data_IF_642992736040
#
_entry.id   IF_642992736040
#
_cell.length_a   1.000
_cell.length_b   1.000
_cell.length_c   1.000
_cell.angle_alpha   90.00
_cell.angle_beta   90.00
_cell.angle_gamma   90.00
#
_symmetry.space_group_name_H-M   'P 1'
#
loop_
_entity.id
_entity.type
_entity.pdbx_description
1 polymer ?
#
# COMPACT_ATOMS: atom_id res chain seq x y z
N UNK A 1 -7.85 10.80 10.05
CA UNK A 1 -6.39 10.51 10.52
C UNK A 1 -5.91 10.10 11.49
N UNK A 2 -5.36 11.52 12.19
CA UNK A 2 -4.51 12.17 12.60
C UNK A 2 -4.67 11.96 13.95
N UNK A 3 -5.93 12.15 14.56
CA UNK A 3 -6.34 11.79 15.96
C UNK A 3 -6.29 10.22 16.05
N UNK A 4 -7.16 9.56 15.41
CA UNK A 4 -7.23 7.49 15.72
C UNK A 4 -6.04 7.61 15.27
N UNK A 5 -5.05 7.86 14.70
CA UNK A 5 -3.52 7.22 14.69
C UNK A 5 -2.99 7.48 15.64
N UNK A 6 -2.86 8.40 16.43
CA UNK A 6 -2.63 9.07 17.66
C UNK A 6 -3.06 8.75 18.97
N UNK A 7 -4.39 8.44 18.90
CA UNK A 7 -5.12 7.50 19.69
C UNK A 7 -4.99 6.52 20.19
N UNK A 8 -4.92 5.44 19.27
CA UNK A 8 -4.71 3.99 19.15
C UNK A 8 -3.33 3.64 18.52
N UNK A 9 -2.51 4.43 18.32
CA UNK A 9 -0.64 3.63 17.86
C UNK A 9 -0.74 2.58 16.58
N UNK A 10 -1.46 3.18 15.71
CA UNK A 10 -1.46 2.25 14.88
C UNK A 10 -0.52 2.34 13.66
N UNK A 11 0.35 2.81 14.10
CA UNK A 11 1.42 2.75 13.12
C UNK A 11 2.44 1.76 13.58
N UNK A 12 2.54 1.90 14.70
CA UNK A 12 3.33 0.85 15.56
C UNK A 12 2.76 -0.64 15.50
N UNK A 13 1.30 -0.80 14.94
CA UNK A 13 0.68 -1.67 15.06
C UNK A 13 1.82 -2.62 14.56
N UNK A 14 1.65 -4.22 15.36
CA UNK A 14 2.18 -5.45 15.25
C UNK A 14 1.77 -5.84 14.32
N UNK A 15 -0.21 -6.23 14.64
CA UNK A 15 -0.81 -7.15 13.83
C UNK A 15 -1.05 -6.34 12.14
N UNK A 16 -0.80 -7.39 11.43
CA UNK A 16 -0.61 -6.68 9.82
C UNK A 16 -2.37 -6.80 9.59
N UNK A 17 -2.98 -7.13 9.93
CA UNK A 17 -4.06 -7.14 9.57
C UNK A 17 -4.95 -5.71 10.13
N UNK A 18 -4.72 -5.39 11.71
CA UNK A 18 -4.69 -3.66 11.82
C UNK A 18 -4.37 -2.77 11.02
N UNK A 19 -2.56 -2.99 10.71
CA UNK A 19 -2.04 -2.27 9.87
C UNK A 19 -2.69 -2.10 8.61
N UNK A 20 -3.12 -3.34 7.92
CA UNK A 20 -3.71 -2.95 6.59
C UNK A 20 -4.56 -2.12 6.62
N UNK A 21 -5.95 -2.77 7.52
CA UNK A 21 -7.21 -1.91 7.69
C UNK A 21 -7.28 -0.34 8.17
N UNK A 22 -5.74 0.42 8.35
CA UNK A 22 -5.81 1.42 8.89
C UNK A 22 -4.94 2.03 7.32
N UNK A 23 -4.34 1.23 6.80
CA UNK A 23 -3.89 1.93 5.17
C UNK A 23 -4.63 1.77 4.39
N UNK A 24 -5.66 1.14 4.17
CA UNK A 24 -7.06 1.33 3.31
C UNK A 24 -7.95 1.78 4.00
N UNK A 25 -8.30 2.21 4.75
CA UNK A 25 -8.69 3.48 5.16
C UNK A 25 -8.34 4.86 5.02
N UNK A 26 -7.02 5.20 5.03
CA UNK A 26 -6.04 6.08 4.29
C UNK A 26 -6.29 6.34 3.56
N UNK A 27 -5.95 5.28 2.32
CA UNK A 27 -6.33 5.11 0.87
C UNK A 27 -7.11 5.71 0.72
N UNK A 28 -8.64 5.39 1.31
CA UNK A 28 -10.07 5.65 0.42
C UNK A 28 -10.31 7.13 0.98
N UNK A 29 -9.87 7.53 2.18
CA UNK A 29 -10.28 9.02 2.70
C UNK A 29 -8.90 9.68 1.80
N UNK A 30 -7.88 9.30 0.89
CA UNK A 30 -6.90 9.90 0.49
C UNK A 30 -6.24 11.16 0.99
N UNK A 31 -5.82 10.27 2.32
CA UNK A 31 -4.77 11.16 3.13
C UNK A 31 -3.53 10.90 3.07
N UNK A 32 -2.73 12.05 2.22
CA UNK A 32 -1.21 12.46 1.85
C UNK A 32 -0.06 11.32 2.62
N UNK A 33 -0.67 11.46 3.97
CA UNK A 33 0.61 10.63 4.86
C UNK A 33 0.92 9.05 4.82
N UNK A 34 -0.44 8.47 4.55
CA UNK A 34 -0.60 7.10 3.95
C UNK A 34 0.28 6.91 2.70
N UNK A 35 0.92 7.36 1.78
CA UNK A 35 1.13 6.73 0.42
C UNK A 35 2.89 6.37 0.83
N UNK A 36 3.21 6.90 1.71
CA UNK A 36 4.83 6.40 1.88
C UNK A 36 4.42 5.13 2.87
N UNK A 37 3.38 5.10 3.79
CA UNK A 37 3.43 4.12 4.91
C UNK A 37 3.17 3.16 3.68
N UNK A 38 1.81 2.79 2.71
CA UNK A 38 1.46 1.57 2.09
C UNK A 38 2.38 1.20 1.21
N UNK A 39 3.45 1.76 0.84
CA UNK A 39 3.96 1.96 -0.44
C UNK A 39 5.05 0.68 0.78
N UNK A 40 5.84 1.17 2.24
CA UNK A 40 6.66 0.46 2.83
C UNK A 40 5.87 -1.01 3.33
N UNK A 41 4.79 -1.12 3.53
CA UNK A 41 3.78 -2.14 3.63
C UNK A 41 4.09 -3.34 2.61
N UNK A 42 3.24 -2.88 1.35
CA UNK A 42 3.65 -4.11 0.53
C UNK A 42 4.86 -4.50 0.31
N UNK A 43 6.17 -3.81 0.46
CA UNK A 43 7.38 -4.17 0.29
C UNK A 43 7.60 -5.18 1.26
N UNK A 44 7.51 -4.95 2.77
CA UNK A 44 7.82 -5.77 3.40
C UNK A 44 7.05 -6.79 3.94
N UNK A 45 5.84 -6.97 3.67
CA UNK A 45 4.81 -8.32 3.67
C UNK A 45 5.01 -8.90 2.46
N UNK A 46 4.93 -8.32 0.98
CA UNK A 46 4.63 -9.03 -0.24
C UNK A 46 3.54 -10.11 -0.35
N UNK A 47 2.68 -10.45 0.63
CA UNK A 47 1.25 -11.22 0.63
C UNK A 47 0.30 -10.41 -0.25
N UNK A 48 0.11 -11.44 -1.24
CA UNK A 48 -1.00 -10.67 -2.35
C UNK A 48 -2.56 -10.38 -1.53
N UNK A 49 -2.77 -11.03 -0.31
CA UNK A 49 -4.03 -10.14 0.41
C UNK A 49 -4.29 -8.75 0.69
N UNK A 50 -2.64 -8.57 0.84
CA UNK A 50 -2.66 -6.59 1.23
C UNK A 50 -1.94 -5.96 -0.03
N UNK A 51 -1.29 -6.76 -0.86
CA UNK A 51 -0.36 -6.22 -1.92
C UNK A 51 -1.25 -5.69 -3.02
N UNK A 52 -2.36 -6.69 -3.48
CA UNK A 52 -2.89 -6.13 -4.28
C UNK A 52 -4.04 -5.16 -4.05
N UNK A 53 -5.05 -5.08 -2.86
CA UNK A 53 -5.67 -3.49 -2.64
C UNK A 53 -5.30 -2.32 -2.47
N UNK A 54 -3.90 -2.64 -1.64
CA UNK A 54 -3.18 -1.20 -1.81
C UNK A 54 -2.86 -1.02 -3.24
N UNK A 55 -2.35 -1.76 -3.89
CA UNK A 55 -1.39 -0.86 -5.24
C UNK A 55 -3.20 -0.55 -6.53
N UNK A 56 -4.05 -1.10 -5.96
CA UNK A 56 -5.35 -0.79 -6.56
C UNK A 56 -5.82 0.52 -6.22
N UNK A 57 -5.76 0.48 -5.14
CA UNK A 57 -6.64 2.12 -4.33
C UNK A 57 -5.16 3.28 -4.29
N UNK A 58 -3.64 2.71 -4.82
CA UNK A 58 -2.49 3.88 -4.92
C UNK A 58 -2.72 3.89 -6.25
N UNK A 59 -3.28 2.72 -7.35
CA UNK A 59 -3.03 3.39 -9.11
C UNK A 59 -4.21 3.77 -9.15
N UNK A 60 -5.57 3.56 -8.43
CA UNK A 60 -6.67 4.49 -8.50
C UNK A 60 -6.94 6.10 -7.73
N UNK A 61 -5.97 6.39 -7.16
CA UNK A 61 -5.69 7.67 -6.93
C UNK A 61 -4.58 8.57 -7.71
N UNK A 62 -4.61 9.67 -8.33
CA UNK A 62 -4.20 10.21 -9.33
C UNK A 62 -2.62 11.05 -9.17
N UNK A 63 -2.99 11.05 -7.42
CA UNK A 63 -1.58 11.33 -6.61
C UNK A 63 -0.50 10.71 -6.57
N UNK A 64 -0.79 9.32 -6.03
CA UNK A 64 -0.47 8.32 -5.20
C UNK A 64 0.85 7.82 -6.49
N UNK A 65 -0.74 7.39 -7.88
CA UNK A 65 -0.32 6.87 -9.43
C UNK A 65 1.21 6.57 -9.31
N UNK A 66 1.59 7.57 -9.61
CA UNK A 66 3.36 7.75 -10.15
C UNK A 66 4.14 7.19 -9.34
N UNK A 67 4.39 7.62 -7.81
CA UNK A 67 4.67 7.24 -6.89
C UNK A 67 4.73 5.61 -6.92
N UNK A 68 3.93 5.05 -7.20
CA UNK A 68 3.29 4.02 -6.81
C UNK A 68 3.66 2.55 -8.13
N UNK A 69 3.92 3.29 -9.32
CA UNK A 69 4.34 2.93 -10.27
C UNK A 69 6.23 2.87 -10.00
N UNK A 70 6.42 3.99 -9.92
CA UNK A 70 7.67 3.99 -9.90
C UNK A 70 8.47 3.27 -9.01
N UNK A 71 7.74 3.23 -7.67
CA UNK A 71 8.13 1.93 -6.82
C UNK A 71 8.01 0.47 -7.06
N UNK A 72 6.80 0.13 -7.72
CA UNK A 72 6.46 -1.14 -8.36
C UNK A 72 7.74 -1.75 -9.36
N UNK A 73 8.08 -0.75 -10.21
CA UNK A 73 9.45 -1.04 -11.47
C UNK A 73 10.04 -1.84 -10.71
N UNK A 74 10.87 -0.31 -9.70
CA UNK A 74 12.09 -0.61 -8.96
C UNK A 74 12.10 -1.66 -8.44
N UNK A 75 11.22 -2.42 -7.99
CA UNK A 75 11.06 -3.66 -6.95
C UNK A 75 10.55 -4.69 -7.58
N UNK A 76 10.13 -4.86 -8.95
CA UNK A 76 9.14 -5.70 -9.77
C UNK A 76 10.24 -7.09 -9.62
N UNK A 77 11.64 -6.62 -10.06
CA UNK A 77 12.55 -7.89 -9.73
C UNK A 77 12.90 -8.63 -8.63
N UNK A 78 12.47 -8.30 -7.08
CA UNK A 78 12.81 -8.78 -6.19
C UNK A 78 11.12 -9.61 -5.44
N UNK A 79 10.13 -8.90 -6.42
CA UNK A 79 9.03 -9.52 -6.13
C UNK A 79 8.54 -10.97 -6.63
N UNK A 80 7.68 -11.84 -5.97
CA UNK A 80 7.51 -13.33 -6.86
C UNK A 80 6.62 -13.17 -8.02
N UNK A 81 6.94 -13.84 -9.15
CA UNK A 81 6.85 -13.35 -10.11
C UNK A 81 5.30 -13.48 -10.56
N UNK A 82 4.18 -14.82 -10.04
CA UNK A 82 3.17 -14.34 -10.14
C UNK A 82 2.38 -12.90 -9.38
N UNK A 83 3.03 -11.94 -8.32
CA UNK A 83 3.19 -11.05 -7.16
C UNK A 83 2.90 -10.11 -8.37
N UNK A 84 4.19 -9.60 -9.48
CA UNK A 84 4.43 -8.86 -10.12
C UNK A 84 3.39 -9.10 -11.53
N UNK A 85 3.17 -10.31 -12.18
CA UNK A 85 2.62 -9.71 -12.97
C UNK A 85 1.07 -9.66 -12.69
N UNK A 86 0.67 -9.73 -11.26
CA UNK A 86 -1.02 -9.48 -10.97
C UNK A 86 -1.07 -8.10 -10.93
N UNK A 87 0.43 -7.30 -10.25
CA UNK A 87 0.29 -6.23 -9.89
C UNK A 87 0.50 -5.40 -11.64
N UNK A 88 1.09 -5.91 -12.06
CA UNK A 88 1.38 -4.80 -13.36
C UNK A 88 -0.28 -4.63 -14.46
N UNK A 89 -0.65 -6.27 -14.40
CA UNK A 89 -2.24 -6.37 -14.65
C UNK A 89 -3.07 -5.40 -14.18
N UNK A 90 -3.06 -4.38 -12.84
CA UNK A 90 -3.37 -3.72 -12.77
C UNK A 90 -3.25 -2.12 -12.44
N UNK A 91 -1.69 -1.79 -13.63
CA UNK A 91 -1.33 -0.90 -14.18
C UNK A 91 -1.90 -0.79 -15.60
N UNK A 92 -2.08 -1.53 -16.29
CA UNK A 92 -3.19 -1.54 -17.52
C UNK A 92 -4.51 -1.38 -17.55
#
# INVERSE_FOLDING_TARGET
MPALTSSFKLEDAKNSELKFSWLMLGLDTQWFPIIPKALAFVLTVGRMKYCKPIYRSLFGWPAARASAVQQFEANRKNMHPITASIIAKLLN
#
